data_IF_773188241605
#
_entry.id   IF_773188241605
#
_cell.length_a   1.000
_cell.length_b   1.000
_cell.length_c   1.000
_cell.angle_alpha   90.00
_cell.angle_beta   90.00
_cell.angle_gamma   90.00
#
_symmetry.space_group_name_H-M   'P 1'
#
loop_
_entity.id
_entity.type
_entity.pdbx_description
1 polymer ?
#
# COMPACT_ATOMS: atom_id res chain seq x y z
N UNK A 1 1.27 0.85 1.96
CA UNK A 1 0.23 0.65 3.06
C UNK A 1 0.89 0.21 4.42
N UNK A 2 0.44 0.75 5.89
CA UNK A 2 1.23 0.14 6.73
C UNK A 2 1.15 -1.36 7.20
N UNK A 3 1.62 -2.07 7.88
CA UNK A 3 1.48 -4.13 8.07
C UNK A 3 1.41 -3.89 9.50
N UNK A 4 0.68 -2.77 10.16
CA UNK A 4 0.05 -3.07 11.10
C UNK A 4 -0.93 -3.55 11.62
N UNK A 5 -1.11 -4.80 11.86
CA UNK A 5 -2.44 -5.87 12.58
C UNK A 5 -2.93 -6.49 11.31
N UNK A 6 -2.53 -6.60 10.12
CA UNK A 6 -2.74 -7.21 8.17
C UNK A 6 -3.28 -8.71 8.73
N UNK A 7 -2.82 -9.07 10.06
CA UNK A 7 -2.49 -10.61 10.09
C UNK A 7 -4.02 -10.86 11.12
N UNK A 8 -4.76 -10.03 11.33
CA UNK A 8 -5.76 -10.60 12.02
C UNK A 8 -7.01 -10.99 10.86
N UNK A 9 -7.66 -11.66 11.39
CA UNK A 9 -8.70 -12.87 10.33
C UNK A 9 -10.16 -11.43 10.15
N UNK A 10 -10.18 -10.52 10.66
CA UNK A 10 -11.19 -9.19 9.85
C UNK A 10 -10.73 -8.48 8.56
N UNK A 11 -9.66 -8.77 8.58
CA UNK A 11 -8.55 -8.47 7.07
C UNK A 11 -9.00 -9.18 6.07
N UNK A 12 -10.21 -9.40 5.04
CA UNK A 12 -10.20 -10.08 4.31
C UNK A 12 -10.02 -9.34 3.11
N UNK A 13 -9.41 -8.45 2.91
CA UNK A 13 -9.08 -7.81 1.10
C UNK A 13 -7.32 -6.64 1.89
N UNK A 14 -6.99 -6.76 0.89
CA UNK A 14 -5.83 -6.08 1.11
C UNK A 14 -5.53 -5.25 -0.31
N UNK A 15 -4.28 -4.26 -0.14
CA UNK A 15 -4.47 -3.28 -1.73
C UNK A 15 -5.38 -2.34 -1.20
N UNK A 16 -4.99 -0.82 -1.53
CA UNK A 16 -5.83 0.06 -1.61
C UNK A 16 -7.16 0.00 -1.97
N UNK A 17 -7.67 -1.08 -3.88
CA UNK A 17 -8.07 -1.08 -4.29
C UNK A 17 -8.95 -2.66 -3.84
N UNK A 18 -8.14 -3.10 -2.74
CA UNK A 18 -8.85 -4.78 -2.80
C UNK A 18 -9.04 -5.94 -3.57
N UNK A 19 -7.98 -5.44 -4.39
CA UNK A 19 -7.59 -6.27 -5.82
C UNK A 19 -7.23 -7.97 -4.77
N UNK A 20 -6.82 -7.80 -3.91
CA UNK A 20 -6.75 -9.07 -3.70
C UNK A 20 -7.84 -9.55 -2.47
N UNK A 21 -8.30 -10.35 -2.17
CA UNK A 21 -9.47 -10.52 -1.09
C UNK A 21 -9.74 -11.79 -0.99
N UNK A 22 -10.20 -12.54 0.13
CA UNK A 22 -10.94 -14.01 0.52
C UNK A 22 -11.88 -13.85 -0.86
N UNK A 23 -12.01 -15.63 -1.18
CA UNK A 23 -12.59 -15.76 -1.83
C UNK A 23 -13.91 -17.46 -1.04
N UNK A 24 -14.79 -17.05 0.02
CA UNK A 24 -15.49 -17.83 0.61
C UNK A 24 -16.32 -18.64 0.23
N UNK A 25 -16.70 -18.10 -1.63
CA UNK A 25 -17.75 -18.98 -2.36
C UNK A 25 -16.72 -19.82 -2.96
N UNK A 26 -15.74 -20.08 -2.97
CA UNK A 26 -14.47 -20.83 -3.59
C UNK A 26 -14.94 -21.21 -5.42
N UNK A 27 -14.93 -19.97 -6.06
CA UNK A 27 -14.86 -19.38 -7.28
C UNK A 27 -13.46 -20.42 -8.02
N UNK A 28 -12.13 -19.52 -6.61
CA UNK A 28 -10.98 -20.14 -7.59
C UNK A 28 -10.16 -20.97 -6.51
N UNK A 29 -9.54 -21.89 -7.32
CA UNK A 29 -9.22 -22.99 -6.22
C UNK A 29 -7.70 -22.81 -5.33
N UNK A 30 -7.67 -21.33 -5.28
CA UNK A 30 -6.36 -20.74 -4.54
C UNK A 30 -7.04 -20.19 -3.24
N UNK A 31 -8.37 -19.68 -3.06
CA UNK A 31 -9.18 -19.54 -1.71
C UNK A 31 -9.08 -18.03 -1.96
N UNK A 32 -8.64 -17.29 -2.99
CA UNK A 32 -8.43 -15.57 -3.03
C UNK A 32 -9.26 -15.35 -4.42
N UNK A 33 -9.47 -14.23 -4.55
CA UNK A 33 -9.69 -13.21 -5.97
C UNK A 33 -8.56 -12.42 -5.90
N UNK A 34 -7.71 -12.62 -7.03
CA UNK A 34 -6.66 -11.98 -6.98
C UNK A 34 -6.53 -11.36 -8.34
N UNK A 35 -5.49 -10.38 -9.10
CA UNK A 35 -5.24 -10.24 -10.67
C UNK A 35 -4.46 -11.77 -10.69
N UNK A 36 -4.22 -12.58 -10.12
CA UNK A 36 -3.61 -13.98 -10.98
C UNK A 36 -4.89 -14.89 -11.52
N UNK A 37 -6.11 -14.92 -10.65
CA UNK A 37 -7.17 -15.57 -10.85
C UNK A 37 -6.85 -17.18 -10.78
N UNK A 38 -7.38 -17.83 -11.92
CA UNK A 38 -6.75 -19.36 -12.03
C UNK A 38 -5.10 -19.67 -12.02
N UNK A 39 -4.46 -18.92 -12.09
CA UNK A 39 -2.83 -18.77 -11.90
C UNK A 39 -2.21 -18.82 -10.61
N UNK A 40 -3.41 -18.04 -9.86
CA UNK A 40 -3.04 -18.27 -8.41
C UNK A 40 -2.49 -19.94 -8.03
N UNK A 41 -1.45 -20.00 -7.08
CA UNK A 41 -1.06 -21.05 -6.73
C UNK A 41 -1.83 -21.74 -5.01
N UNK A 42 -2.27 -22.82 -5.16
CA UNK A 42 -2.75 -23.15 -3.41
C UNK A 42 -1.81 -23.58 -2.76
N UNK A 43 -2.35 -23.43 -1.56
CA UNK A 43 -1.67 -23.53 -0.31
C UNK A 43 -1.47 -22.48 0.75
N UNK A 44 -1.84 -21.43 0.08
CA UNK A 44 -1.85 -19.90 0.75
C UNK A 44 -2.88 -19.69 1.65
N UNK A 45 -2.34 -19.42 3.65
CA UNK A 45 -2.77 -19.70 4.32
C UNK A 45 -3.84 -18.42 5.03
N UNK A 46 -3.69 -17.45 4.15
CA UNK A 46 -4.40 -16.08 4.58
C UNK A 46 -4.44 -14.99 3.09
N UNK A 47 -5.29 -13.92 3.40
CA UNK A 47 -5.09 -13.19 2.60
C UNK A 47 -4.11 -12.31 2.26
N UNK A 48 -3.44 -12.10 3.22
CA UNK A 48 -1.81 -11.46 3.61
C UNK A 48 -1.04 -12.69 2.88
N UNK A 49 -0.64 -13.79 2.82
CA UNK A 49 0.10 -14.89 1.91
C UNK A 49 -0.64 -14.13 0.80
N UNK A 50 -1.35 -14.37 0.40
CA UNK A 50 -1.98 -14.49 -1.17
C UNK A 50 -1.85 -12.73 -1.08
N UNK A 51 -1.18 -11.57 -0.82
CA UNK A 51 -0.93 -10.05 -0.91
C UNK A 51 0.72 -10.68 -1.43
N UNK A 52 1.44 -11.05 -0.72
CA UNK A 52 3.33 -11.49 -0.47
C UNK A 52 2.97 -11.99 -1.73
N UNK A 53 2.25 -12.80 -2.64
CA UNK A 53 2.58 -13.11 -3.63
C UNK A 53 2.91 -11.83 -5.07
N UNK A 54 2.51 -10.87 -4.91
CA UNK A 54 2.56 -10.21 -5.70
C UNK A 54 2.95 -8.85 -6.37
N UNK A 55 4.22 -8.28 -4.97
CA UNK A 55 4.80 -7.22 -5.20
C UNK A 55 6.47 -7.60 -5.60
N UNK A 56 6.82 -9.13 -6.00
CA UNK A 56 7.60 -9.84 -6.27
C UNK A 56 7.52 -10.04 -7.87
N UNK A 57 6.27 -10.09 -8.21
CA UNK A 57 5.73 -9.99 -9.55
C UNK A 57 5.53 -8.67 -10.23
N UNK A 58 5.97 -7.31 -10.04
CA UNK A 58 5.96 -6.26 -10.32
C UNK A 58 6.75 -5.89 -10.55
N UNK A 59 7.10 -5.12 -11.84
CA UNK A 59 7.82 -4.39 -12.38
C UNK A 59 7.79 -2.93 -11.95
N UNK A 60 7.48 -2.56 -11.13
CA UNK A 60 7.23 -1.52 -10.27
C UNK A 60 7.51 -1.01 -8.94
N UNK A 61 8.05 -2.57 -8.65
CA UNK A 61 8.32 -2.62 -7.16
C UNK A 61 9.62 -3.46 -7.29
N UNK A 62 9.55 -5.07 -6.99
CA UNK A 62 10.75 -6.06 -6.98
C UNK A 62 11.00 -6.69 -8.26
N UNK A 63 10.57 -6.87 -9.44
CA UNK A 63 10.96 -8.10 -10.28
C UNK A 63 11.91 -7.10 -11.08
N UNK A 64 11.62 -5.89 -11.34
CA UNK A 64 13.04 -5.08 -12.27
C UNK A 64 12.14 -5.05 -13.82
N UNK A 65 12.88 -5.02 -14.53
CA UNK A 65 12.54 -4.76 -16.26
C UNK A 65 13.08 -5.53 -16.72
N UNK A 66 12.55 -5.85 -18.08
CA UNK A 66 12.45 -7.06 -18.96
C UNK A 66 14.23 -6.75 -19.21
N UNK A 67 14.64 -7.82 -19.55
CA UNK A 67 16.23 -8.10 -19.74
C UNK A 67 17.11 -7.95 -18.68
N UNK A 68 16.66 -7.18 -17.44
CA UNK A 68 17.71 -7.56 -16.12
C UNK A 68 17.50 -8.61 -15.97
N UNK A 69 16.56 -9.24 -15.72
CA UNK A 69 16.47 -10.76 -14.71
C UNK A 69 15.32 -11.83 -15.50
N UNK A 70 15.44 -12.88 -15.30
CA UNK A 70 14.17 -14.09 -15.56
C UNK A 70 13.07 -13.73 -15.04
N UNK A 71 13.12 -13.27 -13.86
CA UNK A 71 11.64 -12.94 -13.35
C UNK A 71 11.05 -11.73 -14.03
N UNK A 72 11.59 -10.48 -14.45
CA UNK A 72 11.35 -10.25 -14.96
C UNK A 72 10.47 -9.89 -16.21
N UNK A 73 11.27 -10.98 -16.89
CA UNK A 73 11.31 -11.96 -18.14
C UNK A 73 9.65 -12.08 -18.25
N UNK A 74 9.67 -12.98 -17.46
CA UNK A 74 8.33 -13.35 -16.93
C UNK A 74 6.87 -12.63 -16.57
N UNK A 75 7.27 -11.95 -16.18
CA UNK A 75 6.57 -11.02 -15.41
C UNK A 75 5.90 -10.30 -16.94
N UNK A 76 7.21 -9.27 -17.73
CA UNK A 76 6.42 -9.00 -18.90
C UNK A 76 5.87 -9.82 -19.96
N UNK A 77 6.40 -10.71 -19.90
CA UNK A 77 5.49 -11.67 -20.71
C UNK A 77 4.25 -12.03 -19.88
N UNK A 78 3.52 -12.07 -19.38
CA UNK A 78 2.40 -12.39 -18.08
C UNK A 78 2.32 -13.61 -18.30
N UNK A 79 3.61 -14.29 -17.23
CA UNK A 79 4.22 -15.85 -17.15
C UNK A 79 4.13 -15.49 -15.09
N UNK A 80 3.42 -15.25 -14.71
CA UNK A 80 3.53 -15.27 -12.95
C UNK A 80 3.30 -16.67 -12.91
N UNK A 81 2.30 -17.81 -12.69
CA UNK A 81 2.17 -19.21 -12.60
C UNK A 81 2.96 -19.92 -14.13
N UNK A 82 2.75 -21.06 -13.15
CA UNK A 82 3.20 -22.41 -14.09
C UNK A 82 4.75 -22.61 -13.85
N UNK A 83 5.21 -24.14 -14.84
CA UNK A 83 6.31 -24.33 -14.57
C UNK A 83 7.70 -24.10 -15.04
N UNK A 84 7.22 -22.83 -15.30
CA UNK A 84 8.55 -21.53 -16.06
C UNK A 84 7.88 -20.54 -15.70
N UNK A 85 7.31 -20.00 -15.00
CA UNK A 85 6.36 -18.48 -14.28
C UNK A 85 7.59 -18.18 -13.50
N UNK A 86 7.29 -16.86 -12.77
CA UNK A 86 8.18 -15.67 -11.97
C UNK A 86 7.96 -16.61 -10.94
N UNK A 87 6.99 -16.34 -9.94
CA UNK A 87 6.67 -17.80 -9.05
C UNK A 87 7.49 -19.00 -9.02
N UNK A 88 7.77 -20.27 -9.83
CA UNK A 88 8.57 -20.79 -10.07
C UNK A 88 10.10 -20.67 -9.81
N UNK A 89 10.64 -19.52 -10.94
CA UNK A 89 11.85 -18.82 -10.84
C UNK A 89 12.13 -18.87 -9.11
N UNK A 90 11.39 -17.88 -8.22
CA UNK A 90 11.80 -17.13 -7.06
C UNK A 90 11.69 -18.35 -5.97
N UNK A 91 10.83 -19.69 -6.30
CA UNK A 91 11.03 -21.09 -5.66
C UNK A 91 12.51 -21.42 -5.97
N UNK A 92 12.81 -21.40 -7.19
CA UNK A 92 14.23 -21.71 -7.44
C UNK A 92 15.35 -21.89 -6.79
N UNK A 93 15.80 -19.68 -7.33
CA UNK A 93 16.20 -19.03 -5.96
C UNK A 93 16.24 -19.75 -4.48
N UNK A 94 15.34 -20.14 -4.14
CA UNK A 94 15.03 -20.34 -2.16
C UNK A 94 15.79 -21.70 -2.44
N UNK A 95 15.45 -22.65 -3.48
CA UNK A 95 16.13 -24.04 -3.20
C UNK A 95 17.58 -24.11 -3.55
N UNK A 96 18.18 -22.91 -4.24
CA UNK A 96 19.42 -22.91 -4.42
C UNK A 96 20.34 -22.65 -3.51
N UNK A 97 19.83 -21.90 -2.14
CA UNK A 97 20.27 -21.09 -0.94
C UNK A 97 20.20 -22.10 0.14
N UNK A 98 21.34 -22.98 0.19
CA UNK A 98 21.36 -23.83 1.53
C UNK A 98 20.58 -23.84 3.35
N UNK A 99 20.65 -22.78 2.90
CA UNK A 99 20.21 -21.88 4.83
C UNK A 99 18.87 -21.66 4.54
N UNK A 100 18.29 -21.07 3.53
CA UNK A 100 17.22 -21.40 3.42
C UNK A 100 16.51 -22.85 3.31
N UNK A 101 16.98 -23.64 2.57
CA UNK A 101 16.98 -25.31 2.60
C UNK A 101 16.56 -25.51 4.14
N UNK A 102 17.25 -25.04 5.21
CA UNK A 102 17.38 -25.67 6.59
C UNK A 102 16.10 -25.17 7.20
N UNK A 103 16.06 -23.66 6.87
CA UNK A 103 15.09 -22.73 7.47
C UNK A 103 13.60 -23.23 7.19
N UNK A 104 13.61 -23.77 5.75
CA UNK A 104 12.15 -23.96 4.99
C UNK A 104 12.03 -25.33 5.79
N UNK A 105 12.75 -26.36 6.07
CA UNK A 105 12.62 -27.53 6.16
C UNK A 105 12.03 -27.86 7.62
N UNK A 106 12.71 -27.12 8.69
CA UNK A 106 12.43 -26.38 9.57
C UNK A 106 10.88 -26.03 10.37
N UNK A 107 10.87 -25.07 9.43
CA UNK A 107 9.26 -24.59 9.59
C UNK A 107 8.17 -25.50 9.33
N UNK A 108 8.02 -26.28 8.07
CA UNK A 108 7.16 -26.81 7.53
C UNK A 108 7.83 -27.99 7.19
N UNK A 109 8.17 -29.16 8.50
CA UNK A 109 8.29 -30.46 8.67
C UNK A 109 7.17 -31.50 8.10
N UNK A 110 6.28 -31.20 7.88
CA UNK A 110 5.27 -32.17 7.30
C UNK A 110 5.34 -32.15 5.96
N UNK A 111 5.44 -30.69 5.28
CA UNK A 111 5.91 -30.41 3.92
C UNK A 111 6.77 -30.62 3.29
N UNK A 112 7.63 -30.30 3.36
CA UNK A 112 8.96 -29.69 2.85
C UNK A 112 10.04 -30.90 3.26
N UNK A 113 9.79 -32.05 2.21
CA UNK A 113 10.80 -33.23 2.75
C UNK A 113 12.33 -33.19 1.66
N UNK A 114 12.24 -32.46 0.79
CA UNK A 114 13.49 -32.31 -0.03
C UNK A 114 13.81 -30.54 -0.71
N UNK A 115 14.53 -30.45 -0.99
CA UNK A 115 14.56 -28.66 -1.98
C UNK A 115 13.15 -28.63 -2.54
N UNK A 116 13.49 -29.74 -3.40
CA UNK A 116 12.07 -30.00 -4.36
C UNK A 116 11.06 -29.62 -4.07
N UNK A 117 10.40 -29.60 -2.55
CA UNK A 117 9.36 -29.48 -2.36
C UNK A 117 8.52 -27.89 -1.85
N UNK A 118 9.86 -26.91 -1.88
CA UNK A 118 9.85 -25.81 -1.28
C UNK A 118 8.95 -24.62 -2.95
N UNK A 119 8.04 -24.29 -2.35
CA UNK A 119 6.92 -23.66 -3.46
C UNK A 119 7.57 -21.90 -3.04
N UNK A 120 7.01 -21.13 -3.94
CA UNK A 120 6.68 -19.46 -3.41
C UNK A 120 5.62 -19.75 -2.53
N UNK A 121 4.84 -20.61 -2.36
CA UNK A 121 3.50 -19.94 -1.09
C UNK A 121 4.39 -20.12 -0.22
N UNK A 122 5.19 -20.98 -0.02
CA UNK A 122 6.22 -21.49 1.29
C UNK A 122 6.36 -19.77 1.81
N UNK A 123 7.15 -19.58 0.72
CA UNK A 123 8.08 -18.08 1.51
C UNK A 123 6.56 -17.22 1.67
N UNK A 124 5.65 -17.17 0.88
CA UNK A 124 4.07 -15.96 1.41
C UNK A 124 3.79 -16.76 2.35
N UNK A 125 3.40 -17.50 2.93
CA UNK A 125 2.93 -17.55 4.17
C UNK A 125 3.87 -17.85 5.26
N UNK A 126 5.43 -17.66 5.15
CA UNK A 126 6.68 -17.00 6.23
C UNK A 126 6.27 -15.78 6.14
N UNK A 127 6.33 -15.09 5.04
CA UNK A 127 6.00 -13.94 5.29
C UNK A 127 5.31 -13.16 6.23
N UNK A 128 3.99 -13.74 5.44
CA UNK A 128 2.61 -13.52 6.25
C UNK A 128 2.00 -13.94 7.84
N UNK A 129 3.35 -14.79 8.22
CA UNK A 129 3.40 -15.26 9.77
C UNK A 129 4.10 -14.40 10.68
N UNK A 130 5.25 -13.85 9.77
CA UNK A 130 6.55 -12.73 10.04
C UNK A 130 5.35 -11.66 10.54
N UNK A 131 4.91 -10.84 9.39
CA UNK A 131 4.28 -9.89 9.30
C UNK A 131 2.87 -9.86 10.52
N UNK A 132 2.38 -10.51 10.84
CA UNK A 132 1.38 -11.18 11.68
C UNK A 132 2.05 -11.09 13.11
N UNK A 133 3.15 -11.37 13.33
CA UNK A 133 3.57 -11.01 14.67
C UNK A 133 4.45 -10.11 14.66
N UNK A 134 5.19 -9.29 13.86
CA UNK A 134 6.35 -8.20 14.18
C UNK A 134 5.50 -7.14 13.76
N UNK A 135 4.87 -6.89 13.47
CA UNK A 135 3.41 -5.75 13.28
C UNK A 135 2.12 -5.81 13.94
N UNK A 136 1.72 -6.57 15.22
CA UNK A 136 0.87 -6.44 16.30
C UNK A 136 0.78 -5.01 16.82
N UNK A 137 0.03 -4.54 16.85
CA UNK A 137 -0.28 -3.68 17.55
C UNK A 137 -1.24 -3.00 17.83
N UNK A 138 -1.31 -3.29 19.67
CA UNK A 138 -2.32 -3.60 20.25
C UNK A 138 -2.24 -3.01 21.88
N UNK A 139 -1.02 -2.11 22.33
CA UNK A 139 -1.06 -1.77 23.52
C UNK A 139 -0.72 0.09 23.34
N UNK A 140 -1.73 0.41 22.17
CA UNK A 140 -1.55 2.12 22.51
C UNK A 140 -2.16 2.56 23.77
N UNK A 141 -2.24 3.49 24.09
CA UNK A 141 -2.97 4.45 25.03
C UNK A 141 -4.46 4.44 24.68
N UNK A 142 -4.90 4.35 23.70
CA UNK A 142 -6.64 3.88 23.44
C UNK A 142 -6.82 3.09 24.19
N UNK A 143 -5.90 1.33 23.60
CA UNK A 143 -5.96 -0.04 24.15
C UNK A 143 -6.21 -0.10 25.52
N UNK A 144 -5.36 1.07 26.17
CA UNK A 144 -5.59 0.43 27.33
C UNK A 144 -6.76 1.21 27.98
N UNK A 145 -7.09 2.42 27.55
CA UNK A 145 -8.17 3.26 27.87
C UNK A 145 -9.80 1.92 27.58
N UNK A 146 -9.69 0.99 26.74
CA UNK A 146 -10.52 0.46 26.19
C UNK A 146 -11.08 -0.72 27.24
N UNK A 147 -9.07 -0.92 27.83
CA UNK A 147 -9.33 -1.89 28.64
C UNK A 147 -9.77 -1.55 30.26
N UNK A 148 -10.29 -0.14 30.25
CA UNK A 148 -10.59 0.14 31.70
C UNK A 148 -9.58 1.26 32.50
N UNK A 149 -8.74 1.73 31.60
CA UNK A 149 -7.60 2.25 32.50
C UNK A 149 -8.02 3.52 31.78
N UNK A 150 -8.92 4.33 32.66
CA UNK A 150 -9.58 5.67 32.48
C UNK A 150 -8.76 6.97 32.59
N UNK A 151 -7.25 6.39 33.00
CA UNK A 151 -6.30 7.65 33.07
C UNK A 151 -4.90 7.87 31.22
N UNK A 152 -5.15 6.35 30.66
CA UNK A 152 -4.14 6.22 29.70
C UNK A 152 -4.66 7.45 28.42
N UNK A 153 -6.19 7.85 28.58
CA UNK A 153 -7.04 9.34 28.43
C UNK A 153 -6.05 10.50 28.54
N UNK A 154 -5.24 10.97 27.92
CA UNK A 154 -5.18 12.80 28.77
C UNK A 154 -6.60 13.48 28.51
N UNK A 155 -6.44 14.71 28.77
CA UNK A 155 -8.24 15.65 28.63
C UNK A 155 -8.73 15.87 27.21
N UNK A 156 -7.07 16.38 26.49
CA UNK A 156 -7.66 16.93 25.06
C UNK A 156 -7.76 15.57 24.13
N UNK A 157 -6.69 14.25 24.28
CA UNK A 157 -7.24 13.08 23.83
C UNK A 157 -8.86 12.84 23.88
N UNK A 158 -9.31 13.15 25.21
CA UNK A 158 -10.41 12.75 25.59
C UNK A 158 -11.73 13.43 24.61
N UNK A 159 -11.20 14.69 24.62
CA UNK A 159 -12.15 15.32 23.84
C UNK A 159 -12.22 15.29 22.40
N UNK A 160 -11.16 14.81 21.69
CA UNK A 160 -10.95 14.04 20.27
C UNK A 160 -11.02 13.40 20.06
N UNK A 161 -11.62 12.06 21.12
CA UNK A 161 -12.47 10.87 21.02
C UNK A 161 -13.93 11.32 20.64
N UNK A 162 -14.17 12.17 21.78
CA UNK A 162 -15.81 12.95 21.57
C UNK A 162 -16.26 13.38 20.11
N UNK A 163 -15.02 13.95 19.72
CA UNK A 163 -15.55 14.68 18.47
C UNK A 163 -15.67 13.70 17.13
N UNK A 164 -14.24 12.33 17.50
CA UNK A 164 -14.53 11.60 16.15
C UNK A 164 -15.35 10.37 16.30
N UNK A 165 -16.20 10.05 17.62
CA UNK A 165 -17.23 9.22 17.63
C UNK A 165 -18.49 10.16 17.46
N UNK A 166 -18.33 11.74 17.36
CA UNK A 166 -19.30 12.17 17.93
C UNK A 166 -19.36 13.12 16.33
N UNK A 167 -19.31 14.51 16.88
CA UNK A 167 -19.51 15.58 15.75
C UNK A 167 -18.76 15.72 14.26
N UNK A 168 -17.54 14.88 14.57
CA UNK A 168 -16.87 14.76 13.29
C UNK A 168 -17.31 13.77 12.30
N UNK A 169 -17.71 12.63 12.95
CA UNK A 169 -18.35 11.52 11.86
C UNK A 169 -17.37 10.61 11.43
N UNK A 170 -16.19 10.83 12.24
CA UNK A 170 -14.95 9.87 11.85
C UNK A 170 -15.58 8.55 11.79
N UNK A 171 -16.15 7.98 12.97
CA UNK A 171 -16.61 6.81 13.04
C UNK A 171 -17.32 6.50 12.25
N UNK A 172 -18.10 6.98 11.50
CA UNK A 172 -18.87 6.39 10.16
C UNK A 172 -18.45 5.78 9.36
N UNK A 173 -16.66 5.87 8.91
CA UNK A 173 -16.08 4.18 8.36
C UNK A 173 -15.12 3.98 9.44
N UNK A 174 -14.35 4.51 10.32
CA UNK A 174 -13.23 4.31 11.15
C UNK A 174 -13.91 3.80 12.62
N UNK A 175 -14.17 3.21 12.31
CA UNK A 175 -14.75 2.08 13.95
C UNK A 175 -14.30 0.46 14.19
N UNK A 176 -14.62 -0.01 14.88
CA UNK A 176 -14.35 -1.20 15.68
C UNK A 176 -12.98 -0.98 15.98
N UNK A 177 -12.63 -2.58 16.04
CA UNK A 177 -11.17 -3.14 16.72
C UNK A 177 -9.94 -2.36 15.94
N UNK A 178 -10.19 -2.13 14.76
CA UNK A 178 -8.72 -1.51 13.84
C UNK A 178 -8.84 -0.27 13.32
N UNK A 179 -10.37 0.41 13.93
CA UNK A 179 -10.51 2.20 13.55
C UNK A 179 -11.15 1.94 11.73
N UNK A 180 -11.06 0.75 11.55
CA UNK A 180 -12.19 0.87 9.92
C UNK A 180 -13.09 -0.38 10.17
N UNK A 181 -14.25 -0.05 8.87
CA UNK A 181 -14.88 -0.71 8.22
C UNK A 181 -14.80 -1.66 7.53
N UNK A 182 -13.24 -1.95 6.98
CA UNK A 182 -12.79 -2.59 5.89
C UNK A 182 -13.76 -2.55 4.43
N UNK A 183 -14.53 -1.54 4.42
CA UNK A 183 -15.59 -1.00 3.29
C UNK A 183 -14.20 0.26 2.15
N UNK A 184 -15.51 0.06 1.01
CA UNK A 184 -14.70 1.31 0.01
C UNK A 184 -15.54 2.50 -0.23
N UNK A 185 -14.93 3.38 0.11
CA UNK A 185 -15.24 4.74 -0.10
C UNK A 185 -14.35 5.61 -1.14
N UNK A 186 -15.30 6.65 -1.79
CA UNK A 186 -14.71 7.70 -2.67
C UNK A 186 -15.03 9.20 -1.93
N UNK A 187 -13.83 9.63 -1.45
CA UNK A 187 -13.90 10.72 -0.69
C UNK A 187 -12.92 11.77 -1.66
N UNK A 188 -12.88 11.93 -2.52
CA UNK A 188 -11.88 12.64 -3.55
C UNK A 188 -10.87 13.14 -3.41
N UNK A 189 -9.96 11.95 -2.50
CA UNK A 189 -8.58 11.53 -2.54
C UNK A 189 -7.83 11.94 -3.40
N UNK A 190 -7.04 13.51 -3.20
CA UNK A 190 -6.07 13.90 -5.03
C UNK A 190 -5.19 12.67 -5.11
N UNK A 191 -5.26 12.41 -6.29
CA UNK A 191 -4.41 11.56 -7.28
C UNK A 191 -3.36 12.22 -7.45
N UNK A 192 -1.71 11.34 -7.17
CA UNK A 192 -0.47 12.25 -7.66
C UNK A 192 0.55 10.91 -8.26
N UNK A 193 1.30 11.57 -8.84
CA UNK A 193 2.27 10.30 -9.63
C UNK A 193 1.68 9.37 -10.92
N UNK A 194 2.03 8.49 -11.34
CA UNK A 194 2.16 7.69 -12.74
C UNK A 194 0.87 7.10 -13.03
N UNK A 195 -0.45 7.44 -11.95
CA UNK A 195 -1.47 6.78 -12.21
C UNK A 195 -1.20 5.23 -12.26
N UNK A 196 -2.84 4.78 -12.37
CA UNK A 196 -2.74 3.09 -12.72
C UNK A 196 -3.35 2.49 -13.97
N UNK A 197 -3.12 3.32 -14.57
CA UNK A 197 -3.72 3.11 -16.35
C UNK A 197 -5.31 3.43 -17.07
N UNK A 198 -5.94 3.83 -15.59
CA UNK A 198 -7.52 3.82 -16.16
C UNK A 198 -7.73 5.07 -16.68
N UNK A 199 -8.82 5.34 -17.05
CA UNK A 199 -9.34 6.23 -18.17
C UNK A 199 -9.69 6.42 -18.86
N UNK A 200 -10.06 7.41 -19.96
CA UNK A 200 -9.78 7.53 -21.37
C UNK A 200 -9.33 8.90 -21.80
N UNK A 201 -8.44 9.84 -21.41
CA UNK A 201 -8.69 10.99 -21.10
C UNK A 201 -7.65 11.01 -22.59
N UNK A 202 -8.27 11.68 -23.93
CA UNK A 202 -6.99 11.76 -24.74
C UNK A 202 -6.72 13.19 -24.78
N UNK A 203 -6.66 14.13 -23.75
CA UNK A 203 -6.06 15.37 -23.28
C UNK A 203 -4.89 15.14 -23.27
N UNK A 204 -4.72 14.26 -22.67
CA UNK A 204 -2.71 14.09 -21.96
C UNK A 204 -2.05 13.30 -23.34
N UNK A 205 -3.09 12.51 -24.29
CA UNK A 205 -2.04 12.17 -25.54
C UNK A 205 -2.29 13.39 -25.87
N UNK A 206 -2.99 14.40 -26.34
CA UNK A 206 -2.78 15.25 -27.21
C UNK A 206 -2.02 16.36 -26.53
N UNK A 207 -1.71 16.45 -25.41
CA UNK A 207 -0.72 17.46 -24.74
C UNK A 207 0.85 16.73 -24.83
N UNK A 208 0.96 15.40 -24.37
CA UNK A 208 2.32 15.31 -23.96
C UNK A 208 2.60 14.61 -25.03
N UNK A 209 2.42 13.93 -26.10
CA UNK A 209 2.46 12.74 -27.17
C UNK A 209 2.46 11.64 -26.34
N UNK A 210 2.28 11.24 -25.45
CA UNK A 210 2.22 9.58 -24.37
C UNK A 210 1.38 9.26 -24.37
N UNK A 211 0.80 8.03 -25.15
CA UNK A 211 -0.21 7.34 -25.23
C UNK A 211 -0.63 6.55 -23.97
N UNK A 212 -0.58 7.34 -22.60
CA UNK A 212 -0.98 6.91 -21.39
C UNK A 212 -2.32 7.03 -20.85
N UNK A 213 -2.81 6.21 -19.94
CA UNK A 213 -4.05 6.58 -19.47
C UNK A 213 -3.63 6.78 -17.78
N UNK A 214 -3.74 7.82 -16.97
CA UNK A 214 -3.20 8.18 -15.41
C UNK A 214 -3.73 8.24 -14.28
N UNK A 215 -5.30 8.24 -14.70
CA UNK A 215 -6.16 7.76 -13.80
C UNK A 215 -6.32 6.91 -13.01
N UNK A 216 -6.72 6.48 -11.65
CA UNK A 216 -6.65 5.65 -10.61
C UNK A 216 -8.10 5.37 -10.04
N UNK A 217 -8.94 4.48 -10.76
CA UNK A 217 -10.36 3.83 -10.16
C UNK A 217 -10.34 3.22 -8.85
N UNK A 218 -9.64 3.14 -8.36
CA UNK A 218 -9.22 2.64 -7.26
C UNK A 218 -10.31 1.14 -7.39
N UNK A 219 -11.10 0.74 -6.44
CA UNK A 219 -12.19 -0.63 -6.58
C UNK A 219 -12.96 -0.67 -7.78
N UNK A 220 -12.98 0.57 -8.74
CA UNK A 220 -13.85 0.67 -10.14
C UNK A 220 -12.80 -0.59 -10.57
N UNK A 221 -11.44 -0.44 -10.58
CA UNK A 221 -10.50 -1.11 -11.61
C UNK A 221 -11.03 -2.83 -11.53
N UNK A 222 -11.23 -3.56 -9.76
CA UNK A 222 -11.66 -4.65 -10.00
C UNK A 222 -12.69 -5.02 -10.17
N UNK A 223 -13.81 -4.31 -9.93
CA UNK A 223 -15.07 -4.58 -9.73
C UNK A 223 -16.25 -3.95 -11.33
N UNK A 224 -14.84 -3.77 -12.01
CA UNK A 224 -15.28 -2.94 -13.52
C UNK A 224 -16.41 -1.73 -13.34
N UNK A 225 -16.77 -1.78 -12.46
CA UNK A 225 -18.60 -1.19 -12.00
C UNK A 225 -18.29 0.57 -11.89
N UNK A 226 -18.46 1.44 -13.23
CA UNK A 226 -18.25 3.06 -12.05
C UNK A 226 -19.03 3.37 -11.11
N UNK A 227 -19.83 3.09 -10.60
CA UNK A 227 -20.06 3.10 -9.08
C UNK A 227 -19.16 3.02 -8.04
N UNK A 228 -18.21 1.89 -8.47
CA UNK A 228 -16.90 1.71 -7.77
C UNK A 228 -16.05 2.71 -7.94
N UNK A 229 -15.74 3.83 -8.96
CA UNK A 229 -14.91 4.42 -9.59
C UNK A 229 -14.19 5.30 -8.21
N UNK A 230 -13.13 5.93 -7.78
CA UNK A 230 -12.50 6.30 -6.59
C UNK A 230 -12.67 6.43 -5.34
N UNK A 231 -13.11 4.93 -5.10
CA UNK A 231 -13.69 4.19 -3.91
C UNK A 231 -12.36 3.42 -3.68
N UNK A 232 -12.21 3.72 -2.82
CA UNK A 232 -10.48 3.21 -1.84
C UNK A 232 -10.68 2.47 -0.25
N UNK A 233 -10.47 1.55 -0.12
CA UNK A 233 -10.42 0.60 1.29
C UNK A 233 -10.01 1.43 2.10
N UNK A 234 -10.90 1.53 3.68
CA UNK A 234 -10.75 2.51 4.61
C UNK A 234 -9.36 1.89 5.33
N UNK A 235 -8.63 2.76 5.52
CA UNK A 235 -7.59 1.62 6.23
C UNK A 235 -7.50 2.50 7.87
N UNK A 236 -7.12 0.89 8.46
CA UNK A 236 -6.90 1.01 9.91
C UNK A 236 -6.02 2.50 10.43
N UNK A 237 -6.99 2.76 11.42
CA UNK A 237 -6.11 4.18 11.92
C UNK A 237 -5.08 3.68 13.42
N UNK A 238 -4.60 2.47 13.36
CA UNK A 238 -3.88 2.52 14.08
C UNK A 238 -2.30 2.68 13.82
N UNK A 239 -1.66 3.72 15.01
CA UNK A 239 -0.41 3.96 13.96
C UNK A 239 -0.37 5.03 13.20
N UNK A 240 -1.70 5.51 12.93
CA UNK A 240 -1.70 6.80 11.94
C UNK A 240 -0.43 8.10 11.95
N UNK A 241 -0.39 8.53 12.80
CA UNK A 241 0.41 9.27 12.65
C UNK A 241 1.61 8.75 12.40
N UNK A 242 2.06 7.57 13.09
CA UNK A 242 3.79 7.00 11.78
C UNK A 242 3.87 6.69 10.41
N UNK A 243 3.01 6.88 9.90
CA UNK A 243 2.73 5.96 8.60
C UNK A 243 2.36 7.10 7.53
N UNK A 244 2.70 7.98 7.62
CA UNK A 244 2.36 9.44 6.46
C UNK A 244 3.73 8.79 5.30
N UNK A 245 3.53 9.45 4.06
CA UNK A 245 2.82 10.31 3.85
C UNK A 245 1.23 9.94 3.73
N UNK A 246 0.17 10.11 4.06
CA UNK A 246 -1.28 10.03 3.87
C UNK A 246 -1.94 10.28 1.95
N UNK A 247 -2.92 9.33 2.30
CA UNK A 247 -4.13 9.26 1.41
C UNK A 247 -3.47 7.88 0.21
N UNK A 248 -3.97 6.98 -0.58
CA UNK A 248 -3.71 5.90 -1.59
C UNK A 248 -2.39 6.35 -2.41
N UNK A 249 -2.18 7.43 -2.68
CA UNK A 249 -1.02 8.10 -3.51
C UNK A 249 -0.31 8.79 -2.46
N UNK A 250 0.10 8.95 -1.19
CA UNK A 250 0.92 9.62 -0.48
C UNK A 250 0.73 10.98 -0.50
N UNK A 251 -0.15 11.49 -0.92
CA UNK A 251 -1.03 13.12 -1.40
C UNK A 251 -0.80 14.23 -0.18
N UNK A 252 -0.88 13.48 1.30
CA UNK A 252 -0.33 14.84 2.14
C UNK A 252 0.64 14.36 3.42
N UNK A 253 1.77 15.45 3.26
CA UNK A 253 3.08 15.24 4.22
C UNK A 253 2.45 15.27 5.19
N UNK A 254 1.36 16.14 6.09
CA UNK A 254 0.77 15.89 7.62
C UNK A 254 -0.25 15.19 7.66
N UNK A 255 -0.33 14.88 9.06
CA UNK A 255 -1.84 13.97 9.33
C UNK A 255 -2.80 15.53 9.28
N UNK A 256 -2.63 16.53 9.45
CA UNK A 256 -3.38 17.50 9.75
C UNK A 256 -3.79 17.90 8.66
N UNK A 257 -3.28 17.62 7.46
CA UNK A 257 -3.84 18.31 6.01
C UNK A 257 -4.97 17.24 5.76
N UNK A 258 -4.40 16.23 5.61
CA UNK A 258 -5.15 15.04 5.93
C UNK A 258 -6.96 15.10 6.72
N UNK A 259 -6.62 15.11 7.89
CA UNK A 259 -7.88 15.85 8.47
C UNK A 259 -8.67 16.27 8.16
N UNK A 260 -7.88 17.95 7.70
CA UNK A 260 -8.87 18.86 7.05
C UNK A 260 -9.03 18.38 5.46
N UNK A 261 -8.96 17.66 4.81
CA UNK A 261 -9.46 16.88 3.44
C UNK A 261 -10.18 16.29 4.19
N UNK A 262 -10.70 15.38 5.28
CA UNK A 262 -11.89 14.75 5.25
C UNK A 262 -12.81 15.66 6.09
N UNK A 263 -12.81 16.96 5.92
CA UNK A 263 -13.51 18.20 6.65
C UNK A 263 -14.59 18.69 5.31
N UNK A 264 -13.64 18.84 4.37
CA UNK A 264 -14.15 19.54 3.36
C UNK A 264 -13.50 19.01 1.95
N UNK A 265 -14.07 17.34 1.69
CA UNK A 265 -13.20 16.83 0.84
C UNK A 265 -13.09 17.34 -0.51
N UNK A 266 -15.08 17.83 -1.00
CA UNK A 266 -14.40 18.65 -2.69
C UNK A 266 -13.89 20.09 -2.55
N UNK A 267 -13.78 21.14 -1.42
CA UNK A 267 -13.33 22.20 -1.59
C UNK A 267 -12.01 22.17 -1.42
N UNK A 268 -11.11 20.75 -0.24
CA UNK A 268 -10.12 20.37 -0.93
C UNK A 268 -9.55 20.23 -2.15
N UNK A 269 -10.29 19.16 -2.95
CA UNK A 269 -9.64 18.55 -3.95
C UNK A 269 -9.87 19.74 -5.17
N UNK A 270 -10.63 20.48 -5.06
CA UNK A 270 -10.75 22.04 -5.91
C UNK A 270 -9.24 22.56 -5.70
N UNK A 271 -8.98 23.11 -4.47
CA UNK A 271 -8.03 23.75 -3.90
C UNK A 271 -6.95 22.92 -3.80
N UNK A 272 -6.55 22.18 -4.14
CA UNK A 272 -5.12 20.99 -3.83
C UNK A 272 -4.33 21.38 -4.87
N UNK A 273 -2.99 21.61 -4.81
CA UNK A 273 -1.64 21.93 -5.48
C UNK A 273 -0.86 21.04 -4.87
N UNK A 274 -0.19 20.35 -5.93
CA UNK A 274 0.56 19.63 -5.74
C UNK A 274 2.12 20.30 -5.37
N UNK A 275 2.60 19.77 -4.19
CA UNK A 275 3.87 20.41 -3.45
C UNK A 275 4.92 19.94 -4.18
N UNK A 276 6.22 20.49 -4.71
CA UNK A 276 7.01 20.02 -5.53
C UNK A 276 7.81 19.37 -4.47
N UNK A 277 7.69 19.54 -3.28
CA UNK A 277 8.47 18.80 -2.54
C UNK A 277 7.86 16.91 -2.19
N UNK A 278 6.93 16.88 -3.26
CA UNK A 278 6.21 15.59 -3.11
C UNK A 278 6.84 14.91 -4.29
N UNK A 279 7.15 15.56 -5.20
CA UNK A 279 7.65 14.98 -6.41
C UNK A 279 9.22 14.83 -6.34
N UNK A 280 9.30 13.14 -6.24
CA UNK A 280 11.12 13.53 -6.19
C UNK A 280 12.09 14.02 -7.36
N UNK A 281 13.29 14.75 -6.98
CA UNK A 281 13.98 15.38 -7.96
C UNK A 281 14.46 14.15 -9.12
N UNK A 282 14.17 14.90 -9.82
CA UNK A 282 14.31 13.94 -11.24
C UNK A 282 15.56 13.97 -11.83
N UNK A 283 16.64 13.99 -11.28
CA UNK A 283 18.31 14.20 -12.33
C UNK A 283 18.50 13.09 -13.54
N UNK A 284 18.40 12.00 -12.72
CA UNK A 284 18.81 10.80 -13.68
C UNK A 284 17.99 9.55 -13.44
N UNK A 285 17.98 8.81 -14.62
CA UNK A 285 16.95 7.37 -14.22
C UNK A 285 18.02 5.89 -14.75
N UNK A 286 18.04 5.22 -13.97
CA UNK A 286 18.58 3.79 -14.47
C UNK A 286 17.90 3.21 -15.79
N UNK A 287 18.78 3.39 -16.71
CA UNK A 287 19.00 2.38 -18.04
C UNK A 287 19.68 1.50 -18.63
N UNK A 288 19.36 0.46 -18.86
CA UNK A 288 19.97 -0.40 -19.43
C UNK A 288 21.38 -0.09 -20.41
N UNK A 289 22.22 -0.63 -20.32
CA UNK A 289 23.53 -0.40 -21.06
C UNK A 289 23.02 -1.12 -22.34
N UNK A 290 23.86 -0.70 -23.18
CA UNK A 290 23.89 -1.41 -25.32
C UNK A 290 24.09 -2.71 -24.73
N UNK A 291 24.37 -3.29 -23.93
CA UNK A 291 24.64 -4.55 -23.34
C UNK A 291 23.43 -5.81 -22.94
N UNK A 292 22.23 -4.87 -22.35
CA UNK A 292 21.73 -5.26 -21.47
C UNK A 292 21.67 -5.94 -20.26
N UNK A 293 22.98 -6.04 -19.59
CA UNK A 293 23.10 -6.71 -18.51
C UNK A 293 23.40 -6.22 -17.42
N UNK A 294 23.24 -4.87 -17.56
CA UNK A 294 23.77 -3.68 -16.39
C UNK A 294 22.81 -2.24 -16.57
N UNK A 295 22.70 -1.96 -15.32
CA UNK A 295 22.05 -0.30 -15.20
C UNK A 295 22.95 0.75 -15.21
N UNK A 296 23.41 1.37 -15.92
CA UNK A 296 23.52 2.52 -15.62
C UNK A 296 22.84 3.65 -14.97
N UNK A 297 23.01 4.59 -13.79
CA UNK A 297 22.11 6.20 -13.82
C UNK A 297 22.77 7.09 -15.03
N UNK A 298 21.59 7.29 -15.66
CA UNK A 298 21.41 8.44 -16.89
C UNK A 298 21.48 9.82 -16.75
N UNK A 299 21.79 10.86 -17.24
CA UNK A 299 20.89 12.16 -17.00
C UNK A 299 19.83 12.13 -17.53
N UNK A 300 18.65 13.05 -16.83
CA UNK A 300 17.62 13.17 -17.59
C UNK A 300 17.97 14.33 -18.50
N UNK A 301 17.22 14.36 -19.95
CA UNK A 301 17.30 16.13 -20.92
C UNK A 301 16.14 16.54 -20.04
N UNK A 302 16.33 17.97 -20.18
CA UNK A 302 15.36 18.91 -19.82
C UNK A 302 13.84 18.59 -20.35
N UNK A 303 13.58 17.97 -21.27
CA UNK A 303 12.36 17.20 -22.57
C UNK A 303 11.69 16.05 -21.59
N UNK A 304 12.68 15.06 -20.73
CA UNK A 304 12.35 13.89 -20.05
C UNK A 304 12.29 14.37 -19.16
N UNK A 305 12.66 15.51 -18.16
CA UNK A 305 12.36 15.69 -16.31
C UNK A 305 10.81 16.57 -16.93
N UNK A 306 10.49 17.25 -17.92
CA UNK A 306 8.77 17.83 -18.10
C UNK A 306 8.21 16.90 -18.42
N UNK A 307 8.66 15.65 -18.90
CA UNK A 307 7.64 14.74 -19.37
C UNK A 307 6.60 13.97 -18.25
N UNK A 308 8.30 13.38 -17.02
CA UNK A 308 7.87 13.58 -16.36
C UNK A 308 6.90 14.03 -15.15
N UNK A 309 6.77 15.36 -15.16
CA UNK A 309 6.37 16.36 -14.16
C UNK A 309 5.47 16.70 -14.75
N UNK A 310 4.91 16.57 -16.07
CA UNK A 310 3.62 16.50 -16.63
C UNK A 310 2.76 15.25 -16.06
N UNK A 311 3.57 13.76 -16.63
CA UNK A 311 2.53 12.74 -16.53
C UNK A 311 2.41 12.41 -14.38
N UNK A 312 3.21 13.26 -13.57
CA UNK A 312 2.67 13.14 -11.86
C UNK A 312 1.64 14.12 -11.96
N UNK A 313 1.89 15.18 -12.20
CA UNK A 313 1.12 16.04 -11.33
C UNK A 313 -0.31 15.96 -12.82
N UNK A 314 -0.48 15.04 -13.51
CA UNK A 314 -1.54 15.32 -14.62
C UNK A 314 -2.82 15.11 -14.23
N UNK A 315 -2.92 14.09 -12.87
CA UNK A 315 -4.81 14.51 -11.86
C UNK A 315 -5.04 15.74 -11.75
N UNK A 316 -3.87 16.36 -11.05
CA UNK A 316 -3.99 17.80 -10.53
C UNK A 316 -4.38 19.08 -11.50
N UNK A 317 -4.01 18.58 -12.81
CA UNK A 317 -4.19 19.50 -13.92
C UNK A 317 -5.50 19.47 -14.76
N UNK A 318 -5.91 18.36 -14.68
CA UNK A 318 -7.48 17.98 -15.23
C UNK A 318 -8.73 18.18 -14.42
N UNK A 319 -9.23 19.55 -14.59
CA UNK A 319 -10.37 19.97 -14.33
C UNK A 319 -11.51 18.94 -14.11
N UNK A 320 -11.42 18.67 -15.24
CA UNK A 320 -12.67 17.16 -15.28
C UNK A 320 -12.61 16.14 -14.38
N UNK A 321 -11.40 15.40 -14.69
CA UNK A 321 -11.12 14.65 -13.62
C UNK A 321 -11.46 14.69 -11.98
N UNK A 322 -10.87 16.28 -11.43
CA UNK A 322 -11.07 16.94 -10.13
C UNK A 322 -12.63 16.70 -9.99
N UNK A 323 -13.67 17.31 -11.13
CA UNK A 323 -15.07 16.97 -10.62
C UNK A 323 -15.62 15.64 -10.91
N UNK A 324 -15.29 14.85 -11.58
CA UNK A 324 -15.56 13.68 -11.34
C UNK A 324 -15.25 13.23 -10.12
N UNK A 325 -13.75 12.99 -9.35
CA UNK A 325 -13.53 12.86 -8.06
C UNK A 325 -14.16 13.89 -7.15
N UNK A 326 -14.88 14.77 -7.12
CA UNK A 326 -15.40 15.44 -6.14
C UNK A 326 -17.14 14.77 -6.13
N UNK A 327 -17.61 14.88 -7.32
CA UNK A 327 -19.03 14.21 -7.62
C UNK A 327 -19.28 12.76 -6.84
N UNK A 328 -17.96 11.73 -6.80
CA UNK A 328 -17.82 10.63 -6.26
C UNK A 328 -17.76 10.46 -4.62
N UNK A 329 -17.73 12.22 -4.80
CA UNK A 329 -17.11 11.85 -2.87
C UNK A 329 -18.41 12.00 -2.37
N UNK A 330 -18.69 10.97 -0.98
CA UNK A 330 -19.07 10.73 0.02
C UNK A 330 -19.11 11.57 1.05
N UNK A 331 -18.64 11.90 1.39
CA UNK A 331 -18.44 13.05 2.45
C UNK A 331 -19.45 14.26 2.25
N UNK A 332 -19.66 15.06 3.36
CA UNK A 332 -20.81 15.92 3.72
C UNK A 332 -19.19 16.78 4.37
N UNK A 333 -19.48 18.43 4.19
CA UNK A 333 -18.62 19.35 4.72
C UNK A 333 -19.09 18.74 6.25
N UNK A 334 -17.81 19.19 7.18
CA UNK A 334 -18.01 19.71 8.85
C UNK A 334 -17.19 20.71 8.90
N UNK A 335 -18.33 21.88 9.76
CA UNK A 335 -17.32 22.70 10.30
C UNK A 335 -16.67 22.05 11.95
N UNK A 336 -15.09 22.21 11.65
CA UNK A 336 -14.32 21.98 12.99
C UNK A 336 -13.67 23.55 13.46
N UNK A 337 -13.70 23.79 14.48
CA UNK A 337 -12.60 24.70 15.00
C UNK A 337 -11.67 24.87 15.23
N UNK A 338 -9.97 24.78 14.86
CA UNK A 338 -8.94 24.80 15.00
C UNK A 338 -8.57 23.98 15.89
N UNK A 339 -9.00 24.58 17.32
CA UNK A 339 -8.96 23.65 18.75
C UNK A 339 -10.00 22.36 18.89
N UNK A 340 -10.57 22.19 18.19
CA UNK A 340 -11.30 20.69 18.02
C UNK A 340 -10.77 19.77 16.71
N UNK A 341 -9.95 20.90 16.26
CA UNK A 341 -8.95 19.93 14.93
C UNK A 341 -8.14 19.52 15.66
N UNK A 342 -7.04 20.16 16.87
CA UNK A 342 -6.01 19.95 17.64
C UNK A 342 -6.27 19.10 18.76
N UNK A 343 -7.52 18.88 18.30
CA UNK A 343 -7.87 17.48 19.65
C UNK A 343 -8.22 16.21 19.00
N UNK A 344 -8.79 16.26 17.64
CA UNK A 344 -8.73 15.18 17.38
C UNK A 344 -7.78 14.89 16.44
N UNK A 345 -6.78 15.57 16.37
CA UNK A 345 -5.12 15.16 16.24
C UNK A 345 -4.33 14.20 17.33
N UNK A 346 -4.93 14.84 18.40
CA UNK A 346 -4.15 14.81 19.82
C UNK A 346 -4.79 13.19 20.19
N UNK A 347 -6.27 12.71 19.94
CA UNK A 347 -6.61 11.43 19.61
C UNK A 347 -6.00 10.47 18.65
N UNK A 348 -5.73 11.34 17.48
CA UNK A 348 -5.22 10.27 16.51
C UNK A 348 -3.55 9.60 17.10
N UNK A 349 -3.23 10.60 17.65
CA UNK A 349 -1.57 10.11 17.97
C UNK A 349 -1.64 9.01 19.54
N UNK A 350 -2.82 9.01 20.17
CA UNK A 350 -3.10 8.18 20.91
C UNK A 350 -3.40 6.69 20.33
N UNK A 351 -3.34 6.33 19.34
CA UNK A 351 -3.74 5.02 18.32
C UNK A 351 -2.59 4.79 17.92
N UNK A 352 -1.14 5.54 18.47
CA UNK A 352 0.26 4.99 18.38
C UNK A 352 0.29 3.89 19.72
N UNK A 353 0.86 2.69 19.20
CA UNK A 353 1.71 1.71 19.78
C UNK A 353 2.95 1.99 20.16
N UNK A 354 3.32 2.18 21.31
CA UNK A 354 4.82 3.26 21.44
C UNK A 354 5.98 1.73 20.71
N UNK A 355 5.36 0.30 20.90
CA UNK A 355 5.97 -0.55 20.22
C UNK A 355 6.12 -0.79 18.71
N UNK A 356 5.34 0.14 17.88
CA UNK A 356 5.50 0.52 16.35
C UNK A 356 6.62 1.50 16.45
N UNK A 357 7.61 2.03 16.88
CA UNK A 357 8.68 3.41 16.47
C UNK A 357 9.87 2.15 17.06
N UNK A 358 9.71 1.13 17.48
CA UNK A 358 10.95 0.43 18.05
C UNK A 358 11.28 -1.01 17.46
N UNK A 359 11.20 -1.39 16.01
CA UNK A 359 10.92 -2.51 15.20
C UNK A 359 12.07 -2.82 14.71
N UNK A 360 13.47 -1.93 14.70
CA UNK A 360 14.66 -2.94 14.13
C UNK A 360 15.62 -3.87 14.69
N UNK A 361 15.06 -4.32 15.63
CA UNK A 361 15.07 -5.57 16.29
C UNK A 361 14.79 -6.84 15.54
N UNK A 362 13.92 -6.18 14.59
CA UNK A 362 13.79 -7.56 13.93
C UNK A 362 14.33 -7.41 12.48
N UNK A 363 15.50 -6.51 12.33
CA UNK A 363 16.16 -6.25 11.36
C UNK A 363 17.51 -7.28 11.02
N UNK A 364 17.57 -8.47 10.32
CA UNK A 364 18.68 -9.27 11.03
C UNK A 364 20.21 -8.57 10.70
N UNK A 365 21.14 -9.12 10.31
CA UNK A 365 22.27 -8.53 10.80
C UNK A 365 22.67 -9.19 9.52
N UNK A 366 22.30 -10.00 8.69
CA UNK A 366 23.00 -10.66 7.24
C UNK A 366 22.10 -11.41 6.89
N UNK A 367 21.70 -11.85 5.96
CA UNK A 367 20.68 -12.87 5.11
C UNK A 367 20.99 -14.16 4.88
N UNK A 368 20.29 -15.26 4.52
CA UNK A 368 20.97 -16.06 4.30
C UNK A 368 21.72 -16.42 2.78
N UNK A 369 21.12 -15.42 2.18
CA UNK A 369 21.82 -15.37 0.53
C UNK A 369 23.35 -14.60 0.50
N UNK A 370 23.89 -13.97 1.74
CA UNK A 370 24.58 -13.01 1.79
C UNK A 370 24.33 -11.62 1.26
N UNK A 371 23.92 -11.21 0.67
CA UNK A 371 22.94 -10.00 0.00
C UNK A 371 23.13 -9.06 1.57
N UNK A 372 23.68 -7.22 1.34
CA UNK A 372 24.01 -7.02 2.32
C UNK A 372 22.09 -6.47 2.70
N UNK A 373 22.29 -6.51 3.58
CA UNK A 373 21.01 -5.82 4.94
C UNK A 373 20.85 -4.49 4.92
N UNK A 374 20.21 -3.31 3.90
CA UNK A 374 20.15 -2.25 4.11
C UNK A 374 19.80 -1.70 5.14
N UNK A 375 21.00 -1.21 6.14
CA UNK A 375 20.59 -0.89 7.31
C UNK A 375 20.29 0.89 7.23
N UNK A 376 18.97 1.22 7.58
CA UNK A 376 18.83 2.47 7.44
C UNK A 376 19.82 3.53 8.55
N UNK A 377 20.36 3.98 8.23
CA UNK A 377 20.96 5.75 8.54
C UNK A 377 19.49 6.24 8.98
N UNK A 378 19.71 6.60 10.59
CA UNK A 378 18.39 7.32 11.41
C UNK A 378 18.80 8.84 10.45
N UNK A 379 18.35 8.75 9.41
CA UNK A 379 17.75 9.93 9.05
C UNK A 379 16.79 11.09 10.03
N UNK A 380 17.45 11.87 10.81
CA UNK A 380 16.95 12.36 11.86
C UNK A 380 15.77 13.37 10.43
N UNK A 381 14.36 12.83 10.73
CA UNK A 381 13.19 13.81 10.10
C UNK A 381 12.37 13.31 11.38
N UNK A 382 12.43 14.14 12.28
CA UNK A 382 10.99 14.73 13.19
C UNK A 382 10.23 15.36 12.78
#
# INVERSE_FOLDING_TARGET
PALFNLGALEFERLFHDGRVESDPEGHYEGGFVTPARWKLPRGLESVLAAQAMFPVGSSVEMAGQPGENEIADAVWAGRMGGPYGGWERLAQRLREEPDYVRLFRTAFPDRIRSPADIRFVDAANAIAAFETVAFRSDRSPFDAFLRGDSTALDTTQRRGMDLFYGKAGCAGCHRGTFQTDHGFHAIAMPQIGPGKGDGHDGRYWGRSGEKAFLEDFGRGRVTGRPADDFRFLTPSLRNVALTGPWGHAGTFTTLEATVRHHLDAVASVEAYRLPESLLPSLTEVWELTGSGSRLDQRPLSSGRTLRFLERDGWVQQDDSLRARMARASELRPVRLSDVEVDALLSFLHALTDPSADALEHWIPEAVPSGLPVDRLERHQAR
#
